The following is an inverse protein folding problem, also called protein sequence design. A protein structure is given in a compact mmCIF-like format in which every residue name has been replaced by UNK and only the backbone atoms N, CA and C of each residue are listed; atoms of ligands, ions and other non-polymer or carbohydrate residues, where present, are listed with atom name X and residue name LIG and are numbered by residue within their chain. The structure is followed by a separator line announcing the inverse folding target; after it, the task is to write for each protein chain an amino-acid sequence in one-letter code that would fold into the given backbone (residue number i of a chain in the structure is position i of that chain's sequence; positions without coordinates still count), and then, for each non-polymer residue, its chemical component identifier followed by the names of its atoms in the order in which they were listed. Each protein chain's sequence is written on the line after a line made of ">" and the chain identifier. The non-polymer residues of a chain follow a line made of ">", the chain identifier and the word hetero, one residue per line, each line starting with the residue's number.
data_IF_879521980590
#
_entry.id   IF_879521980590
#
_cell.length_a   1.000
_cell.length_b   1.000
_cell.length_c   1.000
_cell.angle_alpha   90.00
_cell.angle_beta   90.00
_cell.angle_gamma   90.00
#
_symmetry.space_group_name_H-M   'P 1'
#
loop_
_entity.id
_entity.type
_entity.pdbx_description
1 polymer ?
#
# COMPACT_ATOMS: atom_id res chain seq x y z
N UNK A 1 -39.83 -64.44 15.41
CA UNK A 1 -38.62 -64.17 15.37
C UNK A 1 -37.79 -62.71 14.93
N UNK A 2 -37.23 -61.86 15.54
CA UNK A 2 -36.50 -61.51 15.52
C UNK A 2 -35.52 -60.46 16.96
N UNK A 3 -34.50 -61.40 17.53
CA UNK A 3 -34.60 -61.04 19.05
C UNK A 3 -32.71 -60.98 19.54
N UNK A 4 -32.49 -60.94 18.10
CA UNK A 4 -30.80 -60.94 18.26
C UNK A 4 -29.63 -59.21 18.20
N UNK A 5 -30.67 -58.39 17.41
CA UNK A 5 -30.38 -57.11 17.41
C UNK A 5 -30.21 -56.20 18.14
N UNK A 6 -31.79 -56.35 18.77
CA UNK A 6 -31.96 -54.70 20.05
C UNK A 6 -31.06 -55.43 21.27
N UNK A 7 -30.75 -56.89 21.15
CA UNK A 7 -29.88 -57.27 22.78
C UNK A 7 -28.53 -56.42 22.94
N UNK A 8 -28.14 -56.50 21.38
CA UNK A 8 -26.77 -55.54 21.23
C UNK A 8 -26.25 -53.83 21.10
N UNK A 9 -27.35 -53.53 20.84
CA UNK A 9 -27.99 -51.91 20.92
C UNK A 9 -28.24 -51.43 22.23
N UNK A 10 -28.75 -52.34 23.00
CA UNK A 10 -28.88 -52.11 24.40
C UNK A 10 -27.81 -52.19 25.38
N UNK A 11 -27.09 -53.08 24.99
CA UNK A 11 -25.31 -53.41 25.72
C UNK A 11 -24.45 -52.37 25.54
N UNK A 12 -24.67 -51.72 24.74
CA UNK A 12 -23.36 -50.46 24.03
C UNK A 12 -23.82 -49.41 24.74
N UNK A 13 -24.99 -49.18 24.88
CA UNK A 13 -25.51 -47.95 25.84
C UNK A 13 -25.41 -47.33 27.15
N UNK A 14 -25.62 -48.73 27.43
CA UNK A 14 -25.67 -48.84 29.10
C UNK A 14 -23.49 -49.00 29.54
N UNK A 15 -23.06 -49.64 28.33
CA UNK A 15 -21.42 -49.48 28.63
C UNK A 15 -21.08 -47.67 28.39
N UNK A 16 -21.55 -46.97 27.61
CA UNK A 16 -21.12 -45.44 27.45
C UNK A 16 -21.37 -44.73 29.06
N UNK A 17 -22.97 -44.65 29.10
CA UNK A 17 -22.78 -43.78 30.38
C UNK A 17 -21.82 -44.42 31.58
N UNK A 18 -21.96 -45.57 31.55
CA UNK A 18 -21.14 -45.99 32.75
C UNK A 18 -18.96 -45.41 32.91
N UNK A 19 -19.27 -45.40 31.85
CA UNK A 19 -17.66 -44.48 31.60
C UNK A 19 -18.22 -43.12 31.83
N UNK A 20 -18.69 -42.44 31.61
CA UNK A 20 -19.01 -40.88 31.94
C UNK A 20 -19.19 -40.50 33.33
N UNK A 21 -19.18 -41.61 34.30
CA UNK A 21 -19.53 -41.21 35.43
C UNK A 21 -18.61 -41.52 36.43
N UNK A 22 -17.77 -41.67 36.34
CA UNK A 22 -16.45 -42.35 37.16
C UNK A 22 -14.96 -41.52 37.26
N UNK A 23 -15.41 -40.24 36.50
CA UNK A 23 -14.17 -39.69 36.38
C UNK A 23 -14.32 -38.27 37.01
N UNK A 24 -15.21 -38.17 38.09
CA UNK A 24 -15.87 -36.93 39.29
C UNK A 24 -14.76 -37.58 40.36
N UNK A 25 -13.26 -36.80 40.08
CA UNK A 25 -12.94 -37.47 41.87
C UNK A 25 -13.48 -36.03 42.94
N UNK A 26 -13.48 -36.43 44.02
CA UNK A 26 -13.61 -35.54 45.14
C UNK A 26 -12.39 -35.22 45.70
N UNK A 27 -11.92 -34.19 45.78
CA UNK A 27 -11.16 -33.89 46.81
C UNK A 27 -10.32 -32.91 46.90
N UNK A 28 -11.03 -31.46 47.60
CA UNK A 28 -10.29 -30.06 48.36
C UNK A 28 -9.89 -30.38 49.41
N UNK A 29 -9.13 -30.43 50.29
CA UNK A 29 -8.45 -29.48 51.41
C UNK A 29 -6.78 -29.15 51.21
N UNK A 30 -6.54 -27.77 51.33
CA UNK A 30 -5.40 -26.65 51.96
C UNK A 30 -4.05 -27.22 51.74
N UNK A 31 -3.38 -26.56 51.06
CA UNK A 31 -2.19 -26.18 51.05
C UNK A 31 -1.68 -25.14 50.29
N UNK A 32 -1.19 -23.77 50.92
CA UNK A 32 -1.18 -22.26 50.32
C UNK A 32 -0.04 -22.33 48.76
N UNK A 33 -0.50 -21.37 48.10
CA UNK A 33 -0.05 -20.88 47.12
C UNK A 33 0.75 -19.94 47.86
N UNK A 34 2.38 -20.13 47.24
CA UNK A 34 3.32 -19.18 47.22
C UNK A 34 2.88 -18.50 46.09
N UNK A 35 2.42 -17.37 45.82
CA UNK A 35 1.71 -16.87 44.96
C UNK A 35 2.94 -15.68 44.90
N UNK A 36 4.15 -15.93 44.02
CA UNK A 36 4.58 -15.30 43.55
C UNK A 36 3.72 -14.49 42.07
N UNK A 37 3.28 -13.64 42.53
CA UNK A 37 2.42 -12.64 41.77
C UNK A 37 3.57 -12.05 41.31
N UNK A 38 3.80 -11.79 39.57
CA UNK A 38 4.40 -11.02 38.95
C UNK A 38 3.67 -9.57 39.48
N UNK A 39 4.10 -8.77 40.46
CA UNK A 39 3.52 -7.41 40.53
C UNK A 39 3.29 -6.78 38.79
N UNK A 40 2.27 -6.69 38.38
CA UNK A 40 1.74 -6.69 36.87
C UNK A 40 0.72 -5.10 37.68
N UNK A 41 1.96 -4.13 38.04
CA UNK A 41 1.20 -2.93 38.12
C UNK A 41 0.28 -2.57 36.91
N UNK A 42 -1.00 -2.05 37.33
CA UNK A 42 -1.97 -2.27 36.45
C UNK A 42 -2.39 -0.76 35.97
N UNK A 43 -1.07 -0.33 36.24
CA UNK A 43 -0.63 1.29 35.60
C UNK A 43 0.09 1.21 34.24
N UNK A 44 0.77 -0.48 33.85
CA UNK A 44 1.70 0.02 32.23
C UNK A 44 0.61 -0.27 31.10
N UNK A 45 -0.34 -1.50 31.35
CA UNK A 45 -0.97 -1.42 29.84
C UNK A 45 -2.00 -0.18 29.84
N UNK A 46 -2.47 0.39 30.70
CA UNK A 46 -3.32 1.81 30.57
C UNK A 46 -2.52 2.59 30.03
N UNK A 47 -1.19 2.95 30.58
CA UNK A 47 -0.51 3.77 30.27
C UNK A 47 -0.11 3.94 28.58
N UNK A 48 0.13 2.55 28.54
CA UNK A 48 0.72 2.24 26.79
C UNK A 48 -1.04 2.40 26.41
N UNK A 49 -1.86 1.78 26.44
CA UNK A 49 -3.31 2.10 25.53
C UNK A 49 -3.63 3.63 25.52
N UNK A 50 -3.04 4.53 26.90
CA UNK A 50 -3.48 5.86 26.57
C UNK A 50 -2.00 6.67 25.30
N UNK A 51 -1.23 6.10 25.59
CA UNK A 51 0.17 6.70 24.71
C UNK A 51 -0.35 6.13 23.44
N UNK A 52 -0.79 4.92 22.74
CA UNK A 52 -1.02 4.21 21.82
C UNK A 52 -2.45 5.07 20.94
N UNK A 53 -3.54 5.28 21.60
CA UNK A 53 -4.57 6.18 21.34
C UNK A 53 -4.31 7.86 20.80
N UNK A 54 -3.14 7.99 21.79
CA UNK A 54 -2.37 9.51 21.26
C UNK A 54 -2.23 9.52 19.65
N UNK A 55 -1.07 8.44 19.60
CA UNK A 55 -0.28 8.35 18.88
C UNK A 55 -1.15 8.09 17.09
N UNK A 56 -2.41 7.11 17.17
CA UNK A 56 -3.02 7.03 16.21
C UNK A 56 -4.18 8.49 16.00
N UNK A 57 -4.51 9.23 16.94
CA UNK A 57 -4.94 10.49 16.94
C UNK A 57 -3.77 11.44 16.27
N UNK A 58 -2.57 11.58 16.62
CA UNK A 58 -1.76 12.29 15.87
C UNK A 58 -1.45 12.39 14.59
N UNK A 59 -1.21 10.92 14.11
CA UNK A 59 -1.08 9.94 12.85
C UNK A 59 -2.39 10.35 11.75
N UNK A 60 -3.72 10.71 12.38
CA UNK A 60 -4.60 11.13 11.37
C UNK A 60 -4.83 12.46 11.08
N UNK A 61 -4.50 13.03 12.56
CA UNK A 61 -4.46 14.64 12.02
C UNK A 61 -3.04 14.74 10.91
N UNK A 62 -1.95 14.52 11.31
CA UNK A 62 -0.63 14.53 10.19
C UNK A 62 -1.38 14.27 8.96
N UNK A 63 -1.71 13.31 8.95
CA UNK A 63 -2.73 12.74 7.49
C UNK A 63 -3.56 13.69 6.70
N UNK A 64 -4.35 14.14 7.74
CA UNK A 64 -5.15 15.13 6.84
C UNK A 64 -4.72 16.19 6.68
N UNK A 65 -3.80 16.75 7.45
CA UNK A 65 -2.88 17.98 6.90
C UNK A 65 -1.97 17.60 5.64
N UNK A 66 -1.07 16.38 5.82
CA UNK A 66 -0.43 16.07 4.61
C UNK A 66 -1.75 16.33 3.22
N UNK A 67 -2.63 15.56 3.30
CA UNK A 67 -3.50 15.65 1.85
C UNK A 67 -4.00 17.04 1.68
N UNK A 68 -3.87 17.86 2.94
CA UNK A 68 -4.60 19.30 2.33
C UNK A 68 -3.21 19.81 1.60
N UNK A 69 -1.65 20.38 2.01
CA UNK A 69 -0.44 20.71 1.66
C UNK A 69 0.09 20.03 0.54
N UNK A 70 -0.23 18.50 -0.22
CA UNK A 70 0.04 18.23 -1.16
C UNK A 70 -1.13 18.26 -2.00
N UNK A 71 -2.33 18.95 -2.36
CA UNK A 71 -3.32 19.17 -2.94
C UNK A 71 -2.78 20.51 -3.46
N UNK A 72 -2.66 21.46 -1.82
CA UNK A 72 -2.22 22.45 -2.66
C UNK A 72 -0.65 23.19 -3.38
N UNK A 73 0.03 21.66 -3.29
CA UNK A 73 1.14 21.84 -3.52
C UNK A 73 1.00 21.22 -5.44
N UNK A 74 0.26 20.09 -5.69
CA UNK A 74 -0.05 19.52 -6.85
C UNK A 74 -0.60 21.09 -7.84
N UNK A 75 -1.76 21.75 -7.18
CA UNK A 75 -2.29 22.91 -7.75
C UNK A 75 -1.83 23.92 -8.21
N UNK A 76 -0.34 24.55 -6.92
CA UNK A 76 0.60 25.35 -7.47
C UNK A 76 1.28 24.84 -8.35
N UNK A 77 1.41 23.65 -8.75
CA UNK A 77 2.45 23.01 -9.51
C UNK A 77 2.07 22.72 -10.83
N UNK A 78 0.75 22.69 -10.65
CA UNK A 78 -0.34 22.38 -11.88
C UNK A 78 -0.59 23.79 -12.84
N UNK A 79 -0.91 25.24 -11.79
CA UNK A 79 -0.73 26.34 -11.85
C UNK A 79 0.05 26.58 -13.09
N UNK A 80 1.48 26.25 -12.73
CA UNK A 80 3.02 26.90 -12.98
C UNK A 80 2.80 26.30 -14.58
N UNK A 81 2.74 24.68 -14.80
CA UNK A 81 2.51 24.05 -16.23
C UNK A 81 1.11 24.51 -17.00
N UNK A 82 0.01 25.16 -16.18
CA UNK A 82 -1.13 25.66 -16.59
C UNK A 82 -0.80 27.00 -17.54
N UNK A 83 -0.37 27.86 -16.84
CA UNK A 83 0.14 29.16 -17.24
C UNK A 83 0.63 29.21 -18.72
N UNK A 84 1.38 27.84 -18.93
CA UNK A 84 2.27 28.06 -20.21
C UNK A 84 1.44 27.41 -21.57
N UNK A 85 -0.01 27.20 -21.04
CA UNK A 85 -1.14 26.65 -22.46
C UNK A 85 -0.59 24.83 -22.74
N UNK A 86 -2.04 23.94 -23.10
CA UNK A 86 -1.93 22.68 -23.07
C UNK A 86 -0.85 22.06 -24.11
N UNK A 87 0.29 23.12 -24.61
CA UNK A 87 0.80 22.35 -25.99
C UNK A 87 2.63 22.25 -25.76
N UNK A 88 2.71 20.54 -25.73
CA UNK A 88 3.96 19.80 -25.83
C UNK A 88 4.56 19.38 -24.10
N UNK A 89 4.22 17.86 -24.44
CA UNK A 89 4.84 17.22 -23.55
C UNK A 89 4.76 16.38 -22.27
N UNK A 90 3.82 15.88 -21.83
CA UNK A 90 3.95 14.87 -20.55
C UNK A 90 2.59 14.05 -20.39
N UNK A 91 2.97 12.93 -20.16
CA UNK A 91 1.79 12.28 -19.64
C UNK A 91 0.61 12.67 -19.14
N UNK A 92 0.01 13.36 -19.71
CA UNK A 92 -1.67 13.50 -18.90
C UNK A 92 -2.01 12.01 -18.64
N UNK A 93 -2.15 11.92 -16.97
CA UNK A 93 -3.22 10.70 -16.56
C UNK A 93 -4.44 11.57 -16.44
N UNK A 94 -5.19 12.04 -17.80
CA UNK A 94 -6.86 12.35 -17.22
C UNK A 94 -7.42 11.58 -16.34
N UNK A 95 -7.85 12.50 -15.09
CA UNK A 95 -8.63 11.64 -14.06
C UNK A 95 -9.66 12.48 -15.17
N UNK A 96 -10.83 12.06 -16.06
CA UNK A 96 -11.69 12.77 -16.57
C UNK A 96 -13.03 12.57 -15.39
N UNK A 97 -13.29 14.13 -14.61
CA UNK A 97 -14.44 13.84 -14.30
C UNK A 97 -15.04 15.74 -14.41
N UNK A 98 -15.80 15.81 -15.56
CA UNK A 98 -16.34 17.15 -15.52
C UNK A 98 -17.69 17.21 -16.77
N UNK A 99 -18.63 17.11 -16.66
CA UNK A 99 -19.63 17.19 -17.87
C UNK A 99 -19.89 18.68 -17.52
N UNK A 100 -19.37 19.25 -19.30
CA UNK A 100 -19.97 20.10 -19.58
C UNK A 100 -20.16 20.78 -20.95
N UNK A 101 -21.39 20.85 -21.74
CA UNK A 101 -21.53 21.22 -22.45
C UNK A 101 -20.89 22.51 -22.77
N UNK A 102 -21.13 23.16 -24.04
CA UNK A 102 -21.28 24.57 -24.09
C UNK A 102 -19.84 25.75 -24.60
N UNK A 103 -20.11 26.03 -25.97
CA UNK A 103 -20.21 26.97 -26.53
C UNK A 103 -18.57 27.33 -27.04
N UNK A 104 -17.84 28.00 -27.82
CA UNK A 104 -17.30 28.78 -28.78
C UNK A 104 -17.18 30.29 -28.61
N UNK A 105 -16.34 30.69 -27.64
CA UNK A 105 -16.48 32.36 -27.76
C UNK A 105 -15.34 32.74 -27.54
N UNK A 106 -14.68 33.46 -27.78
CA UNK A 106 -13.75 34.67 -28.28
C UNK A 106 -13.65 35.09 -26.65
N UNK A 107 -12.01 34.63 -26.19
CA UNK A 107 -12.08 35.77 -25.61
C UNK A 107 -10.28 35.89 -25.71
N UNK A 108 -10.00 37.31 -25.90
CA UNK A 108 -9.21 38.36 -25.71
C UNK A 108 -7.97 38.13 -24.93
N UNK A 109 -6.82 38.40 -26.03
CA UNK A 109 -5.34 38.72 -25.76
C UNK A 109 -5.31 39.22 -24.33
N UNK A 110 -5.47 38.90 -23.48
CA UNK A 110 -4.63 39.61 -22.37
C UNK A 110 -3.22 39.21 -21.88
N UNK A 111 -2.60 40.94 -21.89
CA UNK A 111 -1.36 40.82 -21.93
C UNK A 111 -0.27 39.28 -21.40
N UNK A 112 0.81 39.25 -21.52
CA UNK A 112 1.36 38.26 -20.84
C UNK A 112 1.68 38.63 -19.99
N UNK A 113 1.63 38.24 -18.28
CA UNK A 113 2.36 39.39 -17.20
C UNK A 113 3.47 38.95 -17.08
N UNK A 114 4.29 40.06 -17.00
CA UNK A 114 5.61 40.54 -16.69
C UNK A 114 6.36 39.24 -15.78
N UNK A 115 7.78 39.02 -16.62
CA UNK A 115 8.64 37.83 -15.48
C UNK A 115 9.24 37.69 -14.67
N UNK A 116 7.97 38.01 -13.49
CA UNK A 116 7.86 38.20 -11.82
C UNK A 116 6.99 37.25 -11.35
N UNK A 117 5.99 36.78 -12.16
CA UNK A 117 4.68 35.95 -11.79
C UNK A 117 5.25 34.62 -11.90
N UNK A 118 6.24 34.61 -12.09
CA UNK A 118 6.87 32.98 -12.32
C UNK A 118 7.49 32.72 -11.31
N UNK A 119 8.26 33.68 -11.04
CA UNK A 119 9.69 33.37 -9.33
C UNK A 119 8.71 33.62 -8.72
N UNK A 120 7.65 33.94 -8.14
CA UNK A 120 7.33 34.34 -6.73
C UNK A 120 6.12 33.21 -7.20
N UNK A 121 5.27 32.31 -7.75
CA UNK A 121 4.91 31.17 -7.89
C UNK A 121 5.86 29.95 -7.65
N UNK A 122 7.19 29.71 -7.94
CA UNK A 122 7.75 28.95 -7.94
C UNK A 122 8.27 29.07 -6.89
N UNK A 123 8.74 30.11 -5.76
CA UNK A 123 8.89 30.70 -4.43
C UNK A 123 7.78 29.77 -3.55
N UNK A 124 7.01 30.06 -3.67
CA UNK A 124 5.87 29.40 -3.37
C UNK A 124 5.46 28.10 -3.49
N UNK A 125 5.86 27.31 -4.10
CA UNK A 125 5.89 26.31 -4.32
C UNK A 125 6.90 25.33 -3.68
N UNK A 126 8.33 25.82 -3.81
CA UNK A 126 9.22 25.45 -2.85
C UNK A 126 8.92 25.93 -1.47
N UNK A 127 8.28 26.51 -0.85
CA UNK A 127 7.58 26.83 0.51
C UNK A 127 6.77 25.54 0.77
N UNK A 128 5.58 25.09 -0.02
CA UNK A 128 4.68 24.32 0.12
C UNK A 128 5.32 23.11 0.14
N UNK A 129 6.61 22.55 -0.84
CA UNK A 129 7.11 21.59 -1.15
C UNK A 129 7.73 21.14 0.10
N UNK A 130 8.59 22.47 0.96
CA UNK A 130 9.34 21.65 2.86
C UNK A 130 8.71 21.33 3.64
N UNK A 131 7.34 22.31 3.89
CA UNK A 131 6.28 21.69 4.43
C UNK A 131 5.52 20.50 4.46
N UNK A 132 5.90 19.90 3.45
CA UNK A 132 5.28 18.57 3.13
C UNK A 132 6.49 17.41 3.61
N UNK A 133 7.41 17.78 3.44
CA UNK A 133 8.57 16.91 3.83
C UNK A 133 8.74 17.09 4.94
N UNK A 134 8.49 18.35 5.62
CA UNK A 134 8.13 18.33 7.26
C UNK A 134 7.21 17.78 7.82
N UNK A 135 6.26 17.49 7.48
CA UNK A 135 4.72 16.51 7.50
C UNK A 135 5.05 15.69 7.72
N UNK A 136 5.46 14.81 6.21
CA UNK A 136 6.14 13.67 5.59
C UNK A 136 7.02 12.64 7.09
N UNK A 137 7.97 13.70 7.37
CA UNK A 137 9.12 13.50 8.82
C UNK A 137 8.45 12.95 9.80
N UNK A 138 7.41 13.83 10.16
CA UNK A 138 6.54 14.01 11.43
C UNK A 138 5.58 12.53 11.57
N UNK A 139 5.12 11.92 10.56
CA UNK A 139 4.13 10.74 9.65
C UNK A 139 5.26 10.42 10.10
N UNK A 140 6.43 10.00 9.82
CA UNK A 140 7.35 8.63 9.62
C UNK A 140 7.74 8.37 10.79
N UNK A 141 8.17 9.54 11.94
CA UNK A 141 7.97 9.94 13.78
C UNK A 141 7.16 9.06 14.72
N UNK A 142 6.33 9.31 14.61
CA UNK A 142 4.47 8.66 14.53
C UNK A 142 4.61 7.27 14.46
N UNK A 143 4.86 7.17 12.71
CA UNK A 143 4.75 5.52 13.14
C UNK A 143 5.97 4.57 13.41
N UNK A 144 7.03 5.41 13.13
CA UNK A 144 8.37 4.62 14.18
C UNK A 144 7.87 4.75 15.58
N UNK A 145 7.16 5.46 16.57
CA UNK A 145 6.96 5.91 17.68
C UNK A 145 5.76 4.33 18.18
N UNK A 146 5.06 4.40 17.04
CA UNK A 146 3.48 3.40 17.15
C UNK A 146 4.39 1.81 16.62
N UNK A 147 5.37 1.89 16.14
CA UNK A 147 6.02 1.07 15.76
C UNK A 147 6.98 -0.02 17.02
N UNK A 148 7.37 1.26 17.92
CA UNK A 148 8.12 0.87 19.07
C UNK A 148 7.02 0.52 20.39
N UNK A 149 6.12 0.65 20.38
CA UNK A 149 5.06 0.55 21.33
C UNK A 149 4.33 -0.59 20.91
N UNK A 150 4.48 -0.62 19.66
CA UNK A 150 3.74 -2.15 19.37
C UNK A 150 5.03 -3.54 19.98
N UNK A 151 6.27 -3.15 19.16
CA UNK A 151 7.21 -4.06 19.63
C UNK A 151 7.51 -4.25 21.59
N UNK A 152 7.46 -3.58 22.24
CA UNK A 152 6.96 -3.56 23.52
C UNK A 152 5.95 -4.50 24.49
N UNK A 153 4.80 -3.95 23.74
CA UNK A 153 4.10 -5.03 24.19
C UNK A 153 3.90 -5.99 23.67
N UNK A 154 5.24 -6.80 23.33
CA UNK A 154 5.43 -8.27 23.22
C UNK A 154 3.81 -9.29 22.07
N UNK A 155 4.08 -10.23 21.98
CA UNK A 155 2.81 -11.25 21.39
C UNK A 155 2.29 -11.92 22.66
N UNK A 156 2.15 -11.26 23.30
CA UNK A 156 1.38 -11.50 24.55
C UNK A 156 -0.07 -11.03 24.76
N UNK A 157 -0.24 -9.40 24.21
CA UNK A 157 -1.27 -9.57 23.93
C UNK A 157 -2.47 -9.45 23.29
N UNK A 158 -3.46 -10.23 23.45
CA UNK A 158 -4.80 -10.39 22.86
C UNK A 158 -5.10 -9.56 21.53
N UNK A 159 -4.69 -7.92 21.57
CA UNK A 159 -5.10 -6.87 21.25
C UNK A 159 -4.19 -6.74 20.47
N UNK A 160 -2.89 -7.61 20.21
CA UNK A 160 -1.83 -6.87 18.81
C UNK A 160 -2.16 -7.04 17.61
N UNK A 161 -2.88 -7.74 17.47
CA UNK A 161 -3.44 -8.08 15.79
C UNK A 161 -4.12 -6.61 15.35
N UNK A 162 -4.54 -6.18 15.92
CA UNK A 162 -5.51 -4.70 15.70
C UNK A 162 -4.50 -3.42 15.40
N UNK A 163 -3.79 -3.37 16.60
CA UNK A 163 -2.07 -2.68 16.45
C UNK A 163 -1.40 -3.26 15.56
N UNK A 164 -1.34 -4.04 14.99
CA UNK A 164 -0.16 -4.66 13.91
C UNK A 164 -1.01 -3.98 12.73
N UNK A 165 -1.87 -4.24 12.28
CA UNK A 165 -2.65 -3.74 11.31
C UNK A 165 -2.59 -2.32 11.10
N UNK A 166 -2.96 -1.57 12.22
CA UNK A 166 -2.75 -0.04 12.02
C UNK A 166 -1.52 0.35 11.87
N UNK A 167 -0.88 0.10 12.16
CA UNK A 167 0.82 0.18 11.87
C UNK A 167 1.07 0.20 10.66
N UNK A 168 0.94 -1.36 10.04
CA UNK A 168 1.03 -1.65 8.79
C UNK A 168 0.26 -0.52 7.56
N UNK A 169 -1.06 0.06 8.47
CA UNK A 169 -1.79 1.12 7.58
C UNK A 169 -0.84 2.30 7.37
N UNK A 170 -0.96 2.66 8.35
CA UNK A 170 0.17 4.12 8.42
C UNK A 170 1.17 3.83 7.72
N UNK A 171 2.21 2.60 7.86
CA UNK A 171 2.95 2.76 6.76
C UNK A 171 2.27 2.70 5.13
N UNK A 172 1.50 1.93 4.93
CA UNK A 172 1.20 2.30 3.33
C UNK A 172 0.70 3.49 2.82
N UNK A 173 0.49 4.13 4.09
CA UNK A 173 -0.12 5.31 3.74
C UNK A 173 0.40 6.39 3.54
N UNK A 174 2.06 5.95 3.98
CA UNK A 174 3.31 7.13 4.43
C UNK A 174 3.85 6.79 3.14
N UNK A 175 4.01 5.57 2.51
CA UNK A 175 4.27 5.18 0.81
C UNK A 175 3.43 5.36 -0.04
N UNK A 176 2.25 5.85 0.45
CA UNK A 176 1.85 6.54 -1.04
C UNK A 176 2.07 7.73 -0.52
N UNK A 177 1.66 8.38 0.26
CA UNK A 177 2.33 10.14 -0.12
C UNK A 177 3.30 10.49 -0.37
N UNK A 178 4.77 9.54 0.05
CA UNK A 178 6.23 9.94 -0.22
C UNK A 178 6.03 9.87 -2.02
N UNK A 179 5.50 8.26 -2.23
CA UNK A 179 5.01 8.70 -3.62
C UNK A 179 4.30 9.75 -4.41
N UNK A 180 3.46 10.28 -4.32
CA UNK A 180 2.77 11.39 -4.95
C UNK A 180 3.01 12.28 -4.78
N UNK A 181 3.85 12.61 -3.25
CA UNK A 181 5.19 13.71 -3.00
C UNK A 181 6.37 14.04 -3.97
N UNK A 182 6.77 12.52 -4.49
CA UNK A 182 7.86 12.79 -5.54
C UNK A 182 7.47 12.74 -6.93
N UNK A 183 5.95 12.24 -7.26
CA UNK A 183 5.44 12.59 -8.54
C UNK A 183 5.49 13.83 -8.85
N UNK A 184 4.69 14.85 -7.94
CA UNK A 184 4.74 16.12 -7.89
C UNK A 184 6.02 17.09 -7.99
N UNK A 185 6.92 16.52 -6.67
CA UNK A 185 7.86 16.89 -6.91
C UNK A 185 8.75 16.98 -8.45
N UNK A 186 8.54 16.30 -9.20
CA UNK A 186 8.94 15.57 -10.72
C UNK A 186 8.04 16.38 -11.92
N UNK A 187 7.12 16.71 -11.48
CA UNK A 187 6.41 17.87 -11.86
C UNK A 187 7.12 19.18 -12.02
N UNK A 188 7.30 20.07 -10.55
CA UNK A 188 7.69 21.01 -10.32
C UNK A 188 8.97 21.13 -11.23
N UNK A 189 9.96 19.77 -10.83
CA UNK A 189 11.52 20.26 -11.61
C UNK A 189 10.65 20.04 -12.79
N UNK A 190 10.18 19.42 -13.41
CA UNK A 190 9.88 19.30 -14.69
C UNK A 190 10.07 20.99 -15.53
N UNK A 191 9.00 21.37 -14.77
CA UNK A 191 7.77 22.95 -15.31
C UNK A 191 9.24 24.04 -15.11
N UNK A 192 10.12 24.16 -14.08
CA UNK A 192 11.18 24.87 -14.34
C UNK A 192 12.11 24.66 -15.18
N UNK A 193 12.76 23.20 -15.38
CA UNK A 193 13.36 22.88 -16.55
C UNK A 193 13.18 23.39 -18.19
N UNK A 194 11.69 23.25 -18.08
CA UNK A 194 10.88 24.02 -19.53
C UNK A 194 10.96 25.21 -19.25
N UNK A 195 10.68 25.95 -18.03
CA UNK A 195 11.30 27.75 -17.76
C UNK A 195 12.12 28.03 -18.12
N UNK A 196 13.64 27.50 -17.90
CA UNK A 196 14.69 27.89 -18.05
C UNK A 196 15.10 27.64 -19.57
N UNK A 197 15.11 26.48 -20.43
CA UNK A 197 15.25 26.08 -21.51
C UNK A 197 14.64 27.63 -22.58
N UNK A 198 13.53 27.94 -22.20
CA UNK A 198 12.55 28.78 -22.85
C UNK A 198 13.56 30.05 -23.03
N UNK A 199 14.04 30.57 -21.26
CA UNK A 199 14.54 31.70 -21.04
C UNK A 199 16.05 31.83 -21.94
N UNK A 200 15.98 30.31 -22.19
CA UNK A 200 18.13 30.81 -22.83
C UNK A 200 17.73 30.92 -24.12
N UNK A 201 16.69 30.09 -25.01
CA UNK A 201 16.23 30.12 -26.09
C UNK A 201 15.76 31.43 -26.78
N UNK A 202 14.99 32.37 -25.50
CA UNK A 202 15.22 33.63 -25.81
C UNK A 202 16.22 34.12 -25.65
N UNK A 203 16.73 33.95 -24.60
CA UNK A 203 18.38 35.05 -24.79
C UNK A 203 18.92 34.49 -26.15
N UNK A 204 19.33 33.59 -26.32
CA UNK A 204 19.75 33.61 -27.78
C UNK A 204 19.54 33.59 -28.82
N UNK A 205 18.03 33.81 -28.92
CA UNK A 205 17.47 34.43 -29.95
C UNK A 205 17.37 36.41 -30.45
N UNK A 206 17.78 37.08 -28.90
CA UNK A 206 17.73 38.35 -28.73
C UNK A 206 19.18 38.75 -28.64
N UNK A 207 19.98 37.58 -28.74
CA UNK A 207 21.53 37.59 -28.88
C UNK A 207 21.56 37.80 -30.38
N UNK A 208 21.52 36.64 -31.37
CA UNK A 208 21.03 36.65 -32.31
C UNK A 208 20.40 37.42 -33.21
N UNK A 209 19.24 38.66 -32.78
CA UNK A 209 18.84 39.52 -33.12
C UNK A 209 19.50 40.85 -33.00
N UNK A 210 20.64 40.88 -31.74
CA UNK A 210 21.26 42.15 -31.40
C UNK A 210 22.87 41.82 -32.08
N UNK A 211 23.59 41.02 -32.70
CA UNK A 211 24.32 40.90 -33.24
C UNK A 211 23.86 40.86 -34.92
N UNK A 212 24.28 42.18 -35.24
CA UNK A 212 24.78 42.35 -36.72
C UNK A 212 25.14 41.18 -37.92
N UNK A 213 24.80 40.95 -38.79
CA UNK A 213 24.76 39.76 -40.08
C UNK A 213 26.29 39.66 -40.08
N UNK A 214 27.27 38.83 -39.35
CA UNK A 214 28.82 39.50 -39.62
C UNK A 214 29.09 37.86 -40.61
N UNK A 215 29.48 38.24 -41.67
CA UNK A 215 29.31 37.24 -42.88
C UNK A 215 30.63 36.68 -42.55
N UNK A 216 30.74 35.03 -42.96
CA UNK A 216 31.55 34.24 -42.64
C UNK A 216 32.01 33.30 -41.49
N UNK A 217 31.61 34.17 -40.00
CA UNK A 217 32.25 33.18 -38.94
C UNK A 217 31.06 33.21 -37.96
N UNK A 218 29.88 33.90 -37.63
CA UNK A 218 29.45 33.47 -36.38
C UNK A 218 28.60 31.47 -36.80
N UNK A 219 28.32 31.32 -38.10
CA UNK A 219 27.78 29.91 -38.31
C UNK A 219 28.50 29.01 -37.28
N UNK A 220 29.89 29.09 -37.79
CA UNK A 220 30.97 28.19 -37.35
C UNK A 220 31.18 27.91 -35.60
N UNK A 221 31.01 29.81 -34.96
CA UNK A 221 30.29 29.73 -33.16
C UNK A 221 28.89 29.08 -33.06
N UNK A 222 28.04 29.01 -33.43
CA UNK A 222 26.82 28.44 -33.65
C UNK A 222 27.01 27.01 -33.77
N UNK A 223 27.66 26.38 -34.62
CA UNK A 223 27.72 24.60 -34.67
C UNK A 223 28.88 24.39 -33.91
N UNK A 224 29.64 24.95 -33.65
CA UNK A 224 30.62 24.51 -32.56
C UNK A 224 29.71 24.44 -30.64
N UNK A 225 28.85 25.28 -31.15
CA UNK A 225 27.70 25.64 -29.51
C UNK A 225 26.85 24.43 -30.10
N UNK A 226 26.24 23.78 -30.94
CA UNK A 226 25.25 23.26 -31.05
C UNK A 226 26.04 21.52 -31.00
N UNK A 227 27.42 21.23 -31.42
CA UNK A 227 27.70 19.83 -31.45
C UNK A 227 28.46 20.15 -30.09
N UNK A 228 28.77 21.24 -29.15
CA UNK A 228 29.04 20.93 -27.73
C UNK A 228 27.85 20.93 -26.75
N UNK A 229 26.69 21.09 -27.12
CA UNK A 229 25.42 21.06 -26.48
C UNK A 229 24.72 19.11 -27.18
N UNK A 230 25.19 19.04 -28.40
CA UNK A 230 24.65 18.12 -28.75
C UNK A 230 25.58 16.76 -28.21
N UNK A 231 26.96 17.13 -27.99
CA UNK A 231 27.86 16.11 -27.22
C UNK A 231 27.03 15.96 -25.70
N UNK A 232 26.83 17.28 -24.77
CA UNK A 232 26.58 16.99 -23.39
C UNK A 232 25.22 16.26 -23.63
N UNK A 233 24.58 16.35 -24.76
CA UNK A 233 22.78 15.70 -24.48
C UNK A 233 23.59 14.05 -24.92
N UNK A 234 24.51 13.73 -25.77
CA UNK A 234 24.45 12.10 -25.75
C UNK A 234 25.16 11.99 -24.33
N UNK A 235 26.24 12.51 -23.98
CA UNK A 235 26.66 11.78 -22.50
C UNK A 235 25.23 11.66 -21.16
N UNK A 236 24.35 12.89 -21.42
CA UNK A 236 23.41 12.27 -20.41
C UNK A 236 22.39 11.76 -20.77
N UNK A 237 22.51 10.99 -22.37
CA UNK A 237 21.47 9.73 -22.64
C UNK A 237 22.24 8.78 -22.65
N UNK A 238 23.55 8.70 -22.73
CA UNK A 238 24.64 7.34 -22.02
C UNK A 238 23.99 7.12 -20.80
N UNK A 239 24.31 8.17 -19.87
CA UNK A 239 23.91 8.33 -18.18
C UNK A 239 22.75 7.27 -18.30
N UNK A 240 21.42 8.30 -18.77
CA UNK A 240 20.61 7.62 -18.63
C UNK A 240 20.16 6.39 -19.28
N UNK A 241 21.12 5.74 -20.05
CA UNK A 241 20.81 4.45 -20.81
C UNK A 241 21.28 3.70 -19.26
N UNK A 242 22.86 3.87 -19.09
CA UNK A 242 23.37 3.10 -17.93
C UNK A 242 22.29 2.96 -16.71
N UNK A 243 21.51 3.82 -16.44
CA UNK A 243 20.86 3.97 -15.12
C UNK A 243 20.04 3.43 -15.27
N UNK A 244 18.71 3.05 -16.85
CA UNK A 244 18.12 1.97 -17.39
C UNK A 244 18.52 0.67 -17.12
N UNK A 245 19.69 0.50 -17.49
CA UNK A 245 20.28 -0.60 -17.78
C UNK A 245 20.21 -1.37 -16.27
N UNK A 246 20.59 -0.35 -15.30
CA UNK A 246 20.51 -0.86 -13.79
C UNK A 246 19.30 -1.38 -13.34
N UNK A 247 18.26 -0.38 -13.41
CA UNK A 247 17.38 -0.59 -13.18
C UNK A 247 16.08 -1.95 -13.74
N UNK A 248 17.07 -2.41 -15.37
CA UNK A 248 16.47 -3.84 -15.47
C UNK A 248 17.14 -4.71 -15.23
N UNK A 249 18.43 -4.90 -14.69
CA UNK A 249 18.74 -5.80 -13.72
C UNK A 249 18.25 -5.71 -12.50
N UNK A 250 18.31 -4.99 -12.13
CA UNK A 250 17.50 -4.95 -10.34
C UNK A 250 15.89 -5.74 -10.77
N UNK A 251 14.91 -5.02 -11.92
CA UNK A 251 14.10 -6.04 -12.17
C UNK A 251 14.14 -7.20 -12.76
N UNK A 252 15.20 -7.71 -13.55
CA UNK A 252 15.32 -9.38 -13.40
C UNK A 252 15.93 -9.78 -11.99
N UNK A 253 16.57 -8.85 -10.90
CA UNK A 253 16.73 -9.69 -9.89
C UNK A 253 15.33 -9.82 -9.07
N UNK A 254 14.48 -8.91 -9.05
CA UNK A 254 12.98 -9.09 -8.42
C UNK A 254 12.52 -10.08 -9.02
N UNK A 255 12.48 -10.17 -10.08
CA UNK A 255 11.67 -11.59 -10.41
C UNK A 255 11.87 -12.78 -10.48
N UNK A 256 13.43 -12.76 -10.38
CA UNK A 256 14.39 -14.23 -10.20
C UNK A 256 13.89 -14.43 -8.91
N UNK A 257 13.42 -13.46 -8.05
CA UNK A 257 13.49 -14.04 -6.44
C UNK A 257 12.04 -14.01 -6.29
N UNK A 258 11.08 -13.65 -7.44
CA UNK A 258 9.66 -13.92 -7.47
C UNK A 258 9.34 -15.37 -7.96
N UNK A 259 10.26 -15.74 -9.04
CA UNK A 259 9.86 -17.49 -9.42
C UNK A 259 10.63 -18.21 -8.61
N UNK A 260 11.85 -17.87 -7.88
CA UNK A 260 12.40 -18.43 -6.85
C UNK A 260 11.43 -19.11 -5.84
N UNK A 261 10.27 -17.58 -4.88
CA UNK A 261 9.67 -18.22 -4.29
C UNK A 261 7.92 -18.75 -4.74
N UNK A 262 7.90 -18.75 -6.04
CA UNK A 262 6.91 -19.19 -6.87
C UNK A 262 7.23 -20.59 -6.58
N UNK A 263 8.51 -21.19 -6.95
CA UNK A 263 9.22 -22.41 -6.71
C UNK A 263 9.25 -22.93 -5.24
N UNK A 264 9.37 -22.03 -4.22
CA UNK A 264 9.37 -22.78 -3.46
C UNK A 264 8.12 -22.54 -2.54
N UNK A 265 7.08 -21.83 -3.04
CA UNK A 265 5.44 -22.43 -2.81
C UNK A 265 5.33 -23.67 -3.74
N UNK A 266 5.86 -24.07 -4.72
CA UNK A 266 5.56 -25.25 -5.23
C UNK A 266 6.20 -26.17 -4.62
N UNK A 267 7.10 -26.07 -4.10
CA UNK A 267 7.73 -27.49 -3.07
C UNK A 267 6.73 -26.98 -1.61
N UNK A 268 6.40 -26.65 -1.41
CA UNK A 268 5.46 -26.06 0.14
C UNK A 268 4.21 -26.71 0.04
N UNK A 269 3.78 -26.79 -1.38
CA UNK A 269 2.73 -27.54 -1.77
C UNK A 269 2.21 -28.55 -2.44
N UNK A 270 3.18 -29.74 -1.52
CA UNK A 270 2.78 -31.31 -1.19
C UNK A 270 1.80 -31.34 -0.67
N UNK A 271 0.60 -30.75 -0.63
CA UNK A 271 -0.42 -30.90 0.25
C UNK A 271 -1.97 -30.73 -0.08
N UNK A 272 -1.65 -30.10 -1.12
CA UNK A 272 -3.24 -29.93 -1.76
C UNK A 272 -3.98 -31.02 -2.03
N UNK A 273 -3.34 -31.86 -2.77
CA UNK A 273 -3.98 -33.00 -3.09
C UNK A 273 -4.23 -33.96 -1.61
N UNK A 274 -3.90 -33.81 -0.59
CA UNK A 274 -4.38 -34.21 0.63
C UNK A 274 -5.19 -33.90 1.10
N UNK A 275 -5.08 -32.36 1.19
CA UNK A 275 -6.62 -31.53 1.51
C UNK A 275 -7.63 -31.89 0.73
N UNK A 276 -7.69 -31.62 -0.64
CA UNK A 276 -8.91 -32.05 -1.69
C UNK A 276 -9.62 -33.34 -1.63
N UNK A 277 -8.81 -34.30 -1.07
CA UNK A 277 -8.58 -35.60 -0.43
C UNK A 277 -9.80 -35.97 0.97
N UNK A 278 -8.94 -34.76 1.95
CA UNK A 278 -9.60 -35.11 3.39
C UNK A 278 -11.18 -34.22 3.21
N UNK A 279 -11.52 -33.49 2.43
CA UNK A 279 -12.37 -32.83 2.29
C UNK A 279 -13.42 -33.48 1.78
N UNK A 280 -13.38 -34.18 0.69
CA UNK A 280 -14.47 -35.50 -0.08
C UNK A 280 -14.33 -36.83 0.56
N UNK A 281 -13.68 -36.97 1.60
CA UNK A 281 -13.55 -38.05 2.65
C UNK A 281 -14.76 -37.75 3.80
N UNK A 282 -14.37 -36.47 4.29
CA UNK A 282 -16.30 -35.90 5.46
C UNK A 282 -17.32 -35.81 4.93
N UNK A 283 -17.37 -35.22 3.27
CA UNK A 283 -18.09 -35.20 2.29
C UNK A 283 -19.17 -36.91 2.93
N UNK A 284 -18.55 -37.22 2.17
CA UNK A 284 -18.78 -39.34 1.66
C UNK A 284 -19.33 -39.62 3.22
N UNK A 285 -18.30 -39.31 4.39
CA UNK A 285 -18.83 -40.04 5.28
C UNK A 285 -20.61 -39.78 6.05
N UNK A 286 -20.62 -38.46 5.80
CA UNK A 286 -21.95 -37.85 5.99
C UNK A 286 -23.07 -38.47 5.54
N UNK A 287 -23.01 -38.68 4.12
CA UNK A 287 -24.14 -39.26 3.09
C UNK A 287 -24.09 -40.74 3.34
N UNK A 288 -23.42 -41.57 4.07
CA UNK A 288 -23.68 -42.74 4.10
C UNK A 288 -24.40 -43.15 5.52
N UNK A 289 -23.74 -41.96 6.21
CA UNK A 289 -24.44 -41.80 7.55
C UNK A 289 -25.77 -41.93 7.45
N UNK A 290 -26.60 -40.88 6.49
CA UNK A 290 -27.80 -40.74 6.11
C UNK A 290 -28.22 -41.63 5.47
N UNK A 291 -27.75 -42.04 4.39
CA UNK A 291 -28.46 -43.38 3.74
C UNK A 291 -28.42 -44.39 4.42
N UNK A 292 -27.84 -44.87 5.51
CA UNK A 292 -28.04 -45.57 6.45
C UNK A 292 -29.04 -45.38 7.54
N UNK A 293 -29.11 -44.16 8.01
CA UNK A 293 -30.30 -44.14 9.07
C UNK A 293 -31.58 -44.29 8.07
N UNK A 294 -32.00 -43.61 6.82
CA UNK A 294 -33.22 -43.65 5.72
C UNK A 294 -33.32 -45.05 5.53
N UNK A 295 -32.62 -45.87 5.29
CA UNK A 295 -32.49 -47.46 5.01
C UNK A 295 -33.02 -47.84 6.45
N UNK A 296 -32.37 -47.77 7.44
CA UNK A 296 -33.07 -48.29 8.87
C UNK A 296 -34.34 -47.99 9.22
N UNK A 297 -34.66 -46.41 8.65
CA UNK A 297 -36.07 -46.33 8.94
C UNK A 297 -37.32 -46.57 8.00
N UNK A 298 -36.83 -47.05 6.71
CA UNK A 298 -37.92 -48.15 5.41
C UNK A 298 -38.06 -49.28 5.77
N UNK A 299 -37.02 -49.66 6.41
CA UNK A 299 -36.78 -51.11 6.84
C UNK A 299 -37.98 -51.30 8.00
N UNK A 300 -37.41 -50.58 8.73
CA UNK A 300 -38.84 -50.82 10.41
C UNK A 300 -40.01 -50.49 9.63
N UNK A 301 -40.40 -49.67 8.86
CA UNK A 301 -41.79 -49.01 8.39
C UNK A 301 -42.44 -50.14 7.72
N UNK A 302 -41.30 -51.21 6.62
CA UNK A 302 -41.77 -52.21 5.40
C UNK A 302 -42.66 -53.17 6.35
N UNK A 303 -41.57 -53.38 7.78
CA UNK A 303 -42.10 -54.43 8.29
C UNK A 303 -43.11 -54.58 8.94
N UNK A 304 -43.13 -53.12 10.03
CA UNK A 304 -44.71 -53.03 10.44
C UNK A 304 -45.68 -52.66 9.71
N UNK A 305 -45.83 -52.43 8.77
CA UNK A 305 -46.63 -52.27 7.28
C UNK A 305 -46.83 -54.21 7.27
N UNK A 306 -46.13 -54.82 6.82
CA UNK A 306 -46.10 -56.29 6.21
C UNK A 306 -46.69 -57.41 7.60
N UNK A 307 -46.75 -56.56 8.91
CA UNK A 307 -47.20 -57.44 10.03
C UNK A 307 -48.57 -56.76 10.05
#
# INVERSE_FOLDING_TARGET
>A
MPSAVCARAFAYCHTSAHILLHLSLPGPTHLPLDEYTPAVCPGIPVLMATSWDGLGKDARRLESDIDAKLALFARTTASLTSIRGPGLGGPATRISTATATGDAGRRRSAGAPNGSGGTDTYAAAEHVRTEVEELLSRLAASVDAMSRVQSAAGAAAAGGGASRHMVARHADILRDYTTEFRRTQRALVASREAADGLAGARAELLHDAAGAPSAGGGGLYAERTSLASAGAGADAALNAGAALREDLERQRQTFASMVARMDAVGERVPGINRLIGQIRRKKKRDVMVMALVVATLLFLTGLWKLT
#
